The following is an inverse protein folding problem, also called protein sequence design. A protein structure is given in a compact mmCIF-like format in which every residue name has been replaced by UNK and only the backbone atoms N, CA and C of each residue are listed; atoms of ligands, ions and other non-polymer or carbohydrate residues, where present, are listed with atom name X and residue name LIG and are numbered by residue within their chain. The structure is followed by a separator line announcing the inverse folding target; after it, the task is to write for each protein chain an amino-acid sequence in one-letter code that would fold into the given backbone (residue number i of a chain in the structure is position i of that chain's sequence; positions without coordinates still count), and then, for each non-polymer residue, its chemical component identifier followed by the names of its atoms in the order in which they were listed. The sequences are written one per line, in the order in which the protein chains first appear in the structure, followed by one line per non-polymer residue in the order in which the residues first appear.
data_IF_052018532833
#
_entry.id   IF_052018532833
#
_cell.length_a   1.000
_cell.length_b   1.000
_cell.length_c   1.000
_cell.angle_alpha   90.00
_cell.angle_beta   90.00
_cell.angle_gamma   90.00
#
_symmetry.space_group_name_H-M   'P 1'
#
loop_
_entity.id
_entity.type
_entity.pdbx_description
1 polymer ?
#
# COMPACT_ATOMS: atom_id res chain seq x y z
N UNK A 1 -12.29 -20.38 -18.99
CA UNK A 1 -11.29 -20.44 -18.94
C UNK A 1 -10.37 -19.32 -18.69
N UNK A 2 -9.38 -19.06 -18.23
CA UNK A 2 -8.27 -18.42 -17.68
C UNK A 2 -8.23 -17.12 -16.46
N UNK A 3 -8.96 -17.40 -14.93
CA UNK A 3 -8.11 -16.40 -14.83
C UNK A 3 -6.45 -16.41 -14.61
N UNK A 4 -5.89 -15.33 -14.39
CA UNK A 4 -4.84 -14.80 -14.83
C UNK A 4 -4.06 -15.27 -13.02
N UNK A 5 -3.11 -16.17 -13.08
CA UNK A 5 -2.77 -16.36 -11.69
C UNK A 5 -1.81 -15.11 -11.86
N UNK A 6 -1.60 -13.95 -10.80
CA UNK A 6 -0.42 -12.93 -10.99
C UNK A 6 0.29 -13.48 -9.67
N UNK A 7 0.64 -15.03 -9.35
CA UNK A 7 1.73 -15.13 -8.60
C UNK A 7 3.05 -15.31 -9.04
N UNK A 8 3.22 -15.32 -10.38
CA UNK A 8 4.48 -15.58 -11.27
C UNK A 8 5.71 -14.53 -11.38
N UNK A 9 5.13 -13.36 -11.21
CA UNK A 9 6.47 -12.19 -11.25
C UNK A 9 7.26 -11.75 -10.06
N UNK A 10 7.00 -12.19 -8.74
CA UNK A 10 7.46 -11.73 -7.33
C UNK A 10 8.90 -12.39 -7.19
N UNK A 11 9.84 -12.75 -8.17
CA UNK A 11 10.89 -14.00 -7.96
C UNK A 11 12.28 -13.20 -7.64
N UNK A 12 11.97 -11.51 -8.32
CA UNK A 12 13.44 -11.03 -8.27
C UNK A 12 13.85 -10.59 -7.04
N UNK A 13 13.08 -10.32 -5.89
CA UNK A 13 13.46 -9.07 -4.75
C UNK A 13 13.84 -10.21 -3.61
N UNK A 14 13.87 -10.98 -3.18
CA UNK A 14 14.00 -11.97 -2.46
C UNK A 14 15.04 -12.59 -1.54
N UNK A 15 16.61 -11.71 -2.18
CA UNK A 15 17.79 -12.10 -1.66
C UNK A 15 18.39 -11.65 -0.27
N UNK A 16 18.04 -9.94 -0.40
CA UNK A 16 18.66 -9.58 0.85
C UNK A 16 17.69 -9.30 1.87
N UNK A 17 16.02 -9.80 1.60
CA UNK A 17 15.15 -10.07 2.69
C UNK A 17 15.71 -10.53 3.81
N UNK A 18 16.10 -12.43 3.03
CA UNK A 18 16.31 -13.13 4.37
C UNK A 18 17.60 -12.75 5.72
N UNK A 19 18.08 -12.17 5.48
CA UNK A 19 19.29 -11.22 6.41
C UNK A 19 18.96 -10.75 7.39
N UNK A 20 18.39 -9.88 7.27
CA UNK A 20 17.28 -9.18 7.86
C UNK A 20 15.89 -9.61 8.75
N UNK A 21 15.41 -10.83 7.87
CA UNK A 21 14.31 -11.30 8.15
C UNK A 21 14.18 -12.28 9.21
N UNK A 22 15.73 -13.35 9.15
CA UNK A 22 15.80 -14.01 10.40
C UNK A 22 15.94 -13.33 12.07
N UNK A 23 16.68 -12.21 11.96
CA UNK A 23 16.44 -11.77 13.11
C UNK A 23 15.55 -11.14 13.72
N UNK A 24 14.66 -10.34 13.06
CA UNK A 24 13.46 -9.36 13.29
C UNK A 24 12.33 -10.77 13.71
N UNK A 25 12.21 -11.91 12.87
CA UNK A 25 11.37 -12.75 13.20
C UNK A 25 11.62 -13.54 14.06
N UNK A 26 12.58 -14.04 14.64
CA UNK A 26 12.93 -14.44 15.79
C UNK A 26 12.64 -14.11 16.83
N UNK A 27 13.28 -12.46 17.05
CA UNK A 27 13.13 -12.10 18.45
C UNK A 27 11.47 -11.59 18.70
N UNK A 28 10.40 -11.63 18.04
CA UNK A 28 9.28 -11.55 17.74
C UNK A 28 8.04 -12.58 17.73
N UNK A 29 8.90 -13.76 17.30
CA UNK A 29 8.31 -15.11 16.99
C UNK A 29 8.06 -15.75 18.29
N UNK A 30 9.29 -15.89 19.30
CA UNK A 30 9.82 -16.83 20.07
C UNK A 30 9.66 -16.33 22.02
N UNK A 31 9.02 -15.56 21.91
CA UNK A 31 8.46 -15.49 23.57
C UNK A 31 7.08 -15.71 23.86
N UNK A 32 6.26 -16.57 24.29
CA UNK A 32 5.36 -16.84 25.04
C UNK A 32 3.78 -16.66 24.73
N UNK A 33 2.49 -16.90 24.42
CA UNK A 33 1.66 -16.70 24.80
C UNK A 33 0.76 -15.69 23.58
N UNK A 34 0.26 -16.70 22.68
CA UNK A 34 -0.75 -15.47 21.57
C UNK A 34 -0.54 -13.54 21.91
N UNK A 35 0.54 -13.08 21.75
CA UNK A 35 -0.05 -11.71 21.43
C UNK A 35 -0.34 -11.37 20.18
N UNK A 36 -1.64 -10.80 20.21
CA UNK A 36 -2.52 -10.36 18.71
C UNK A 36 -1.34 -9.51 17.74
N UNK A 37 -1.12 -9.86 16.41
CA UNK A 37 -0.24 -8.62 15.78
C UNK A 37 -0.77 -6.62 16.40
N UNK A 38 0.12 -6.06 16.45
CA UNK A 38 -0.45 -4.65 17.08
C UNK A 38 0.00 -3.82 15.61
N UNK A 39 -0.75 -3.29 15.38
CA UNK A 39 -0.45 -1.79 14.44
C UNK A 39 -1.10 -0.46 15.00
N UNK A 40 -0.72 0.11 14.15
CA UNK A 40 -0.30 1.54 14.77
C UNK A 40 -2.04 2.19 13.95
N UNK A 41 -2.76 3.20 15.10
CA UNK A 41 -4.05 3.84 14.98
C UNK A 41 -4.38 4.35 13.08
N UNK A 42 -3.05 5.13 12.60
CA UNK A 42 -3.00 5.21 11.43
C UNK A 42 -3.18 3.73 10.37
N UNK A 43 -2.29 2.93 10.65
CA UNK A 43 -2.67 1.98 9.80
C UNK A 43 -3.93 1.35 10.11
N UNK A 44 -4.20 0.98 11.43
CA UNK A 44 -5.94 0.90 11.26
C UNK A 44 -6.68 1.86 11.07
N UNK A 45 -6.80 2.63 10.86
CA UNK A 45 -7.69 3.43 9.81
C UNK A 45 -8.17 3.35 8.71
N UNK A 46 -6.40 2.73 7.75
CA UNK A 46 -6.27 2.61 6.56
C UNK A 46 -7.06 1.63 6.01
N UNK A 47 -7.02 -0.06 6.78
CA UNK A 47 -7.02 -0.71 7.17
C UNK A 47 -8.66 -1.28 6.59
N UNK A 48 -9.32 -0.25 8.08
CA UNK A 48 -11.42 -0.15 7.51
C UNK A 48 -11.57 0.94 7.00
N UNK A 49 -11.04 1.68 6.19
CA UNK A 49 -11.27 3.07 4.95
C UNK A 49 -12.37 3.84 6.08
N UNK A 50 -11.92 3.70 7.60
CA UNK A 50 -12.66 4.87 8.33
C UNK A 50 -11.58 6.53 8.57
N UNK A 51 -11.84 7.35 9.02
CA UNK A 51 -11.14 8.09 9.85
C UNK A 51 -10.62 8.20 10.96
N UNK A 52 -9.26 8.53 11.63
CA UNK A 52 -9.14 8.09 12.87
C UNK A 52 -10.05 8.62 14.25
N UNK A 53 -10.87 9.52 14.04
CA UNK A 53 -11.49 9.97 14.90
C UNK A 53 -12.99 8.65 15.12
N UNK A 54 -12.93 7.67 14.25
CA UNK A 54 -13.86 6.45 14.42
C UNK A 54 -12.93 5.87 15.75
N UNK A 55 -11.73 5.51 15.11
CA UNK A 55 -11.36 4.20 16.06
C UNK A 55 -11.26 5.56 17.57
N UNK A 56 -10.60 6.46 17.99
CA UNK A 56 -11.05 7.36 18.71
C UNK A 56 -11.92 7.36 19.69
N UNK A 57 -13.35 7.15 19.07
CA UNK A 57 -14.19 6.86 19.31
C UNK A 57 -14.51 5.63 20.29
N UNK A 58 -14.40 4.68 19.39
CA UNK A 58 -14.31 3.13 20.07
C UNK A 58 -13.43 3.02 20.88
N UNK A 59 -12.41 3.92 21.28
CA UNK A 59 -11.10 3.53 21.99
C UNK A 59 -12.19 4.31 23.85
N UNK A 60 -13.26 5.47 22.98
CA UNK A 60 -13.58 6.03 24.92
C UNK A 60 -15.28 4.89 24.74
N UNK A 61 -15.39 4.21 23.83
CA UNK A 61 -16.48 3.58 24.77
C UNK A 61 -15.73 1.99 24.87
N UNK A 62 -14.41 2.06 25.09
CA UNK A 62 -13.93 0.84 25.63
C UNK A 62 -14.18 -0.36 24.56
N UNK A 63 -14.52 -0.34 23.38
CA UNK A 63 -14.64 -1.07 22.44
C UNK A 63 -13.02 -1.73 21.67
N UNK A 64 -12.32 -0.86 21.84
CA UNK A 64 -11.07 -0.84 21.23
C UNK A 64 -9.89 -0.50 22.48
N UNK A 65 -9.09 -1.26 22.80
CA UNK A 65 -8.22 -1.10 23.77
C UNK A 65 -6.58 -0.70 23.00
N UNK A 66 -6.08 0.24 23.89
CA UNK A 66 -4.37 0.81 23.20
C UNK A 66 -3.40 -0.25 23.97
N UNK A 67 -2.69 -1.13 23.12
CA UNK A 67 -2.14 -1.92 23.89
C UNK A 67 -0.39 -1.75 24.19
N UNK A 68 -0.37 -0.48 23.90
CA UNK A 68 1.15 0.40 24.46
C UNK A 68 1.54 1.28 23.36
N UNK A 69 2.63 1.92 23.30
CA UNK A 69 3.34 2.74 22.13
C UNK A 69 4.47 1.90 21.54
N UNK A 70 4.85 2.35 20.29
CA UNK A 70 5.80 2.00 19.41
C UNK A 70 7.07 2.88 19.65
N UNK A 71 8.36 2.49 19.06
CA UNK A 71 9.84 3.25 18.91
C UNK A 71 9.27 4.51 18.99
N UNK A 72 8.21 4.65 17.99
CA UNK A 72 8.12 6.10 17.41
C UNK A 72 7.21 7.22 18.37
N UNK A 73 6.68 6.68 19.16
CA UNK A 73 5.58 7.08 20.34
C UNK A 73 4.30 6.94 19.84
N UNK A 74 3.87 5.83 18.90
CA UNK A 74 2.45 5.57 18.11
C UNK A 74 1.52 4.99 19.00
N UNK A 75 0.52 5.14 19.31
CA UNK A 75 -0.56 4.09 20.06
C UNK A 75 -0.35 2.96 19.17
N UNK A 76 -0.25 1.95 19.69
CA UNK A 76 -0.31 0.53 19.15
C UNK A 76 -2.07 0.21 19.65
N UNK A 77 -2.59 -0.77 18.82
CA UNK A 77 -3.84 -1.85 18.55
C UNK A 77 -3.48 -3.20 18.64
N UNK A 78 -4.48 -3.40 18.99
CA UNK A 78 -4.86 -4.90 18.77
C UNK A 78 -5.28 -5.03 16.92
N UNK A 79 -4.45 -6.07 16.41
CA UNK A 79 -5.15 -6.02 14.89
C UNK A 79 -6.22 -6.87 14.61
N UNK A 80 -5.96 -7.67 15.40
CA UNK A 80 -7.02 -9.17 15.33
C UNK A 80 -8.42 -8.42 15.71
N UNK A 81 -8.86 -7.30 16.67
CA UNK A 81 -9.95 -6.87 17.32
C UNK A 81 -9.94 -5.88 16.43
N UNK A 82 -8.98 -4.92 15.42
CA UNK A 82 -9.18 -3.76 14.73
C UNK A 82 -10.18 -4.55 13.54
N UNK A 83 -9.35 -5.67 13.12
CA UNK A 83 -9.78 -6.59 11.33
C UNK A 83 -11.45 -6.85 11.95
N UNK A 84 -11.46 -7.73 12.84
CA UNK A 84 -12.92 -7.85 13.59
C UNK A 84 -13.69 -6.87 13.63
N UNK A 85 -13.71 -5.60 13.99
CA UNK A 85 -14.80 -4.39 13.75
C UNK A 85 -14.56 -3.80 13.15
N UNK A 86 -13.64 -3.72 11.88
CA UNK A 86 -13.78 -4.11 10.12
C UNK A 86 -14.96 -4.38 9.41
N UNK A 87 -15.80 -6.15 9.81
CA UNK A 87 -16.82 -6.84 9.72
C UNK A 87 -15.73 -7.28 8.26
N UNK A 88 -14.37 -7.75 8.11
CA UNK A 88 -13.34 -7.84 7.67
C UNK A 88 -13.53 -9.43 7.69
N UNK A 89 -13.71 -10.63 7.10
CA UNK A 89 -13.40 -11.42 7.13
C UNK A 89 -12.61 -11.99 7.63
N UNK A 90 -11.85 -12.95 8.96
CA UNK A 90 -11.04 -13.68 9.99
C UNK A 90 -9.72 -13.26 8.70
N UNK A 91 -8.82 -12.59 9.37
CA UNK A 91 -7.46 -12.93 7.79
C UNK A 91 -7.25 -14.30 8.21
N UNK A 92 -7.25 -14.45 7.07
CA UNK A 92 -7.32 -15.94 6.05
C UNK A 92 -5.62 -15.88 5.74
N UNK A 93 -4.93 -15.36 5.93
CA UNK A 93 -3.76 -15.57 5.35
C UNK A 93 -2.40 -14.47 6.28
N UNK A 94 -1.91 -15.68 6.96
CA UNK A 94 -0.55 -15.32 7.52
C UNK A 94 0.27 -14.20 7.19
N UNK A 95 -0.24 -13.95 5.16
CA UNK A 95 0.91 -13.16 5.07
C UNK A 95 0.12 -12.16 4.41
N UNK A 96 -0.99 -11.57 5.03
CA UNK A 96 -1.83 -10.14 4.74
C UNK A 96 -1.34 -9.64 6.27
N UNK A 97 -1.19 -10.61 7.70
CA UNK A 97 -0.68 -10.06 8.87
C UNK A 97 0.53 -9.40 8.66
N UNK A 98 1.61 -10.64 7.94
CA UNK A 98 2.92 -9.89 7.92
C UNK A 98 3.57 -8.83 7.01
N UNK A 99 2.29 -8.59 5.91
CA UNK A 99 2.36 -7.24 5.22
C UNK A 99 2.14 -6.44 5.71
N UNK A 100 0.99 -6.33 6.76
CA UNK A 100 0.22 -5.03 7.38
C UNK A 100 1.41 -4.72 8.55
N UNK A 101 2.24 -5.14 9.11
CA UNK A 101 3.04 -4.84 10.12
C UNK A 101 4.08 -4.82 9.77
N UNK A 102 4.93 -5.48 8.23
CA UNK A 102 5.74 -4.15 7.80
C UNK A 102 5.64 -2.84 6.88
N UNK A 103 3.89 -2.47 6.59
CA UNK A 103 3.70 -1.51 5.97
C UNK A 103 3.78 -0.28 7.40
N UNK A 104 3.27 -1.48 8.64
CA UNK A 104 2.92 -0.04 9.80
C UNK A 104 4.40 0.74 10.13
N UNK A 105 5.73 -0.72 10.07
CA UNK A 105 6.78 -0.18 9.82
C UNK A 105 7.40 0.97 9.08
N UNK A 106 6.29 1.09 8.06
CA UNK A 106 6.92 1.67 7.00
C UNK A 106 7.67 1.17 5.76
N UNK A 107 7.86 -0.18 5.70
CA UNK A 107 8.47 -0.99 4.63
C UNK A 107 8.22 0.17 2.90
N UNK A 108 8.64 0.06 2.00
CA UNK A 108 7.87 0.61 0.68
C UNK A 108 7.64 -0.22 -0.03
N UNK A 109 7.74 -1.41 0.18
CA UNK A 109 7.30 -2.81 -0.45
C UNK A 109 6.37 -3.22 0.15
N UNK A 110 5.97 -3.67 1.49
CA UNK A 110 4.89 -3.87 2.05
C UNK A 110 3.72 -2.84 1.65
N UNK A 111 3.91 -1.68 1.57
CA UNK A 111 3.11 -0.70 1.69
C UNK A 111 2.74 -0.46 0.36
N UNK A 112 3.08 -0.92 -0.56
CA UNK A 112 2.99 -1.20 -1.98
C UNK A 112 1.91 -2.08 -2.29
N UNK A 113 2.56 -3.38 -1.42
CA UNK A 113 1.88 -4.40 -1.42
C UNK A 113 0.17 -4.70 -0.99
N UNK A 114 -0.07 -4.17 0.31
CA UNK A 114 -0.79 -3.62 0.75
C UNK A 114 -2.07 -2.67 0.20
N UNK A 115 -1.37 -1.47 -0.47
CA UNK A 115 -1.81 -0.52 -1.51
C UNK A 115 -2.94 -1.57 -2.50
N UNK A 116 -1.94 -2.49 -2.91
CA UNK A 116 -2.52 -3.42 -3.91
C UNK A 116 -3.69 -4.27 -3.47
N UNK A 117 -3.11 -4.86 -2.38
CA UNK A 117 -4.37 -6.00 -1.78
C UNK A 117 -5.58 -5.41 -1.31
N UNK A 118 -5.13 -3.81 -1.09
CA UNK A 118 -6.80 -2.98 -0.81
C UNK A 118 -7.37 -2.68 -2.02
N UNK A 119 -6.66 -2.65 -2.84
CA UNK A 119 -7.27 -2.24 -4.28
C UNK A 119 -8.02 -3.19 -5.00
N UNK A 120 -7.34 -4.64 -5.05
CA UNK A 120 -7.99 -5.81 -6.13
C UNK A 120 -8.77 -6.99 -5.27
N UNK A 121 -8.39 -6.74 -3.93
CA UNK A 121 -8.88 -8.32 -3.34
C UNK A 121 -10.14 -7.97 -2.76
N UNK A 122 -11.06 -8.76 -3.34
CA UNK A 122 -12.12 -8.79 -3.21
C UNK A 122 -12.68 -9.36 -1.63
N UNK A 123 -11.76 -10.22 -1.09
CA UNK A 123 -11.82 -10.80 0.57
C UNK A 123 -11.77 -9.67 1.12
N UNK A 124 -10.39 -8.59 1.04
CA UNK A 124 -10.95 -7.27 2.00
C UNK A 124 -11.45 -6.41 2.05
N UNK A 125 -12.93 -6.35 0.70
CA UNK A 125 -13.49 -5.57 0.39
C UNK A 125 -12.56 -4.22 -0.51
N UNK A 126 -12.51 -4.02 -1.23
CA UNK A 126 -11.09 -3.06 -2.32
C UNK A 126 -12.01 -1.79 -1.38
N UNK A 127 -11.01 -0.61 -0.72
CA UNK A 127 -10.76 0.20 -0.86
C UNK A 127 -9.52 1.15 -1.23
N UNK A 128 -10.50 1.58 -2.37
CA UNK A 128 -9.54 2.36 -3.22
C UNK A 128 -8.66 4.17 -2.90
N UNK A 129 -9.58 4.25 -1.88
CA UNK A 129 -8.98 5.56 -1.00
C UNK A 129 -7.70 5.37 0.06
N UNK A 130 -8.01 4.13 0.84
CA UNK A 130 -6.81 3.84 1.28
C UNK A 130 -5.66 3.11 0.66
N UNK A 131 -5.90 2.39 -0.45
CA UNK A 131 -4.80 2.11 -1.37
C UNK A 131 -4.01 3.33 -1.58
N UNK A 132 -4.73 4.27 -2.27
CA UNK A 132 -3.94 5.71 -3.14
C UNK A 132 -2.89 6.11 -1.82
N UNK A 133 -3.67 6.25 -0.79
CA UNK A 133 -3.05 6.22 0.61
C UNK A 133 -1.61 5.79 0.96
N UNK A 134 -1.74 4.62 0.95
CA UNK A 134 -0.79 3.71 0.80
C UNK A 134 0.43 3.59 -0.08
N UNK A 135 0.06 4.33 -1.73
CA UNK A 135 0.97 3.99 -2.57
C UNK A 135 1.80 5.53 -2.16
N UNK A 136 1.19 6.07 -2.02
CA UNK A 136 1.78 7.71 -1.66
C UNK A 136 2.73 7.74 -0.65
N UNK A 137 2.16 6.78 0.28
CA UNK A 137 3.31 6.74 1.50
C UNK A 137 4.99 5.97 1.42
N UNK A 138 4.03 5.07 0.29
CA UNK A 138 5.45 4.26 -0.46
C UNK A 138 6.35 5.52 -1.54
N UNK A 139 5.76 5.78 -2.41
CA UNK A 139 6.52 6.58 -3.25
C UNK A 139 6.91 7.94 -2.38
N UNK A 140 6.58 8.38 -1.29
CA UNK A 140 7.48 9.20 -0.41
C UNK A 140 8.71 8.70 -0.31
N UNK A 141 8.99 6.98 -0.38
CA UNK A 141 9.87 7.00 -0.02
C UNK A 141 10.77 6.19 -1.32
N UNK A 142 10.64 6.93 -2.46
CA UNK A 142 11.34 6.82 -3.65
C UNK A 142 10.79 5.28 -4.21
N UNK A 143 10.25 4.60 -3.54
CA UNK A 143 9.30 3.39 -4.28
C UNK A 143 9.07 3.75 -5.33
N UNK A 144 9.71 3.04 -6.60
CA UNK A 144 8.90 2.94 -7.77
C UNK A 144 7.97 2.63 -8.59
N UNK A 145 7.36 1.66 -8.25
CA UNK A 145 6.04 0.90 -8.10
C UNK A 145 5.12 1.69 -7.91
N UNK A 146 4.98 1.84 -6.52
CA UNK A 146 3.66 2.70 -5.82
C UNK A 146 3.78 4.20 -7.07
N UNK A 147 4.56 4.59 -7.68
CA UNK A 147 5.07 5.68 -8.07
C UNK A 147 3.70 5.84 -9.33
N UNK A 148 4.00 4.52 -10.23
CA UNK A 148 3.34 3.92 -11.17
C UNK A 148 2.13 3.64 -10.78
N UNK A 149 1.94 3.32 -9.49
CA UNK A 149 0.36 3.09 -8.95
C UNK A 149 -0.40 4.28 -8.72
N UNK A 150 0.17 5.01 -8.29
CA UNK A 150 -0.05 7.14 -8.64
C UNK A 150 -0.77 7.42 -9.40
N UNK A 151 0.22 7.09 -10.99
CA UNK A 151 -0.15 7.38 -12.11
C UNK A 151 -1.73 6.99 -12.17
N UNK A 152 -1.96 5.44 -11.96
CA UNK A 152 -2.94 4.54 -12.34
C UNK A 152 -4.11 5.17 -11.78
N UNK A 153 -3.70 5.51 -10.53
CA UNK A 153 -4.91 5.71 -9.55
C UNK A 153 -5.63 7.36 -9.75
N UNK A 154 -4.25 8.55 -10.31
CA UNK A 154 -5.02 9.36 -10.66
C UNK A 154 -5.18 9.89 -12.25
N UNK A 155 -4.57 9.10 -12.95
CA UNK A 155 -5.67 8.99 -14.41
C UNK A 155 -6.73 7.97 -14.53
N UNK A 156 -7.32 7.26 -13.70
CA UNK A 156 -8.09 7.14 -13.41
C UNK A 156 -9.72 7.17 -12.54
N UNK A 157 -9.00 8.07 -11.43
CA UNK A 157 -9.66 8.76 -10.90
C UNK A 157 -10.07 7.64 -9.53
N UNK A 158 -9.12 7.00 -9.10
CA UNK A 158 -9.16 5.78 -8.58
C UNK A 158 -8.85 6.02 -6.87
N UNK A 159 -9.60 6.29 -6.32
CA UNK A 159 -9.55 6.67 -4.97
C UNK A 159 -9.26 8.17 -4.48
N UNK A 160 -8.92 8.44 -5.71
CA UNK A 160 -8.82 9.97 -5.50
C UNK A 160 -9.21 10.72 -7.09
N UNK A 161 -9.17 11.90 -6.81
CA UNK A 161 -9.83 12.73 -7.68
C UNK A 161 -8.88 12.83 -9.03
N UNK A 162 -9.20 12.33 -10.79
CA UNK A 162 -8.60 11.99 -11.81
C UNK A 162 -8.10 13.57 -11.76
N UNK A 163 -6.69 13.53 -12.31
CA UNK A 163 -6.46 15.00 -12.16
C UNK A 163 -4.50 14.44 -13.46
N UNK A 164 -4.83 14.07 -14.94
CA UNK A 164 -4.32 13.80 -15.80
C UNK A 164 -2.74 14.32 -15.58
N UNK A 165 -2.40 15.68 -15.08
CA UNK A 165 -1.38 16.52 -15.00
C UNK A 165 -0.78 15.65 -13.63
N UNK A 166 -1.48 15.39 -12.86
CA UNK A 166 -0.68 15.11 -11.83
C UNK A 166 -0.16 13.28 -11.88
N UNK A 167 -0.96 12.93 -12.79
CA UNK A 167 -0.82 11.05 -12.92
C UNK A 167 0.35 11.29 -13.97
N UNK A 168 0.42 12.11 -14.82
CA UNK A 168 1.82 12.53 -15.66
C UNK A 168 3.20 12.69 -14.70
N UNK A 169 2.83 13.65 -13.90
CA UNK A 169 4.61 13.53 -12.76
C UNK A 169 4.69 12.60 -12.14
N UNK A 170 3.43 11.89 -11.71
CA UNK A 170 4.23 10.53 -11.23
C UNK A 170 4.46 9.75 -11.89
N UNK A 171 4.23 9.56 -13.27
CA UNK A 171 4.83 8.72 -14.21
C UNK A 171 5.98 8.66 -14.35
N UNK A 172 6.30 10.04 -14.76
CA UNK A 172 7.96 10.87 -14.85
C UNK A 172 8.92 10.11 -13.84
N UNK A 173 8.10 10.78 -12.33
CA UNK A 173 8.80 10.47 -11.56
C UNK A 173 9.37 8.70 -11.60
N UNK A 174 7.96 7.68 -11.23
CA UNK A 174 8.50 6.54 -11.72
C UNK A 174 9.27 5.92 -12.56
N UNK A 175 9.54 6.56 -14.08
CA UNK A 175 10.19 6.45 -14.65
C UNK A 175 11.76 7.29 -14.27
N UNK A 176 12.01 8.39 -14.02
CA UNK A 176 13.13 8.87 -13.24
C UNK A 176 14.25 7.84 -12.19
N UNK A 177 13.00 7.16 -11.35
CA UNK A 177 13.72 5.85 -9.96
C UNK A 177 14.03 4.61 -11.10
N UNK A 178 13.67 4.51 -12.63
CA UNK A 178 13.91 3.29 -13.41
C UNK A 178 12.67 2.25 -13.20
N UNK A 179 11.46 2.52 -13.08
CA UNK A 179 10.62 1.89 -13.26
C UNK A 179 10.68 1.39 -14.94
N UNK A 180 10.38 0.15 -15.40
CA UNK A 180 10.62 0.03 -16.94
C UNK A 180 9.13 0.68 -17.66
N UNK A 181 8.25 -0.09 -17.07
CA UNK A 181 6.61 0.37 -17.63
C UNK A 181 6.75 1.58 -17.69
N UNK A 182 6.89 2.21 -16.38
CA UNK A 182 6.32 4.02 -16.77
C UNK A 182 7.57 4.79 -17.47
N UNK A 183 8.55 4.30 -17.79
CA UNK A 183 9.51 4.66 -18.97
C UNK A 183 9.13 4.25 -20.10
N UNK A 184 8.55 3.49 -20.66
CA UNK A 184 7.65 2.69 -21.67
C UNK A 184 6.68 3.57 -22.17
N UNK A 185 5.85 3.54 -20.75
CA UNK A 185 4.28 4.70 -21.28
C UNK A 185 4.81 6.23 -21.39
N UNK A 186 6.10 6.41 -20.81
CA UNK A 186 6.23 8.43 -20.78
C UNK A 186 6.57 8.67 -22.30
N UNK A 187 7.64 7.68 -22.86
CA UNK A 187 7.84 7.48 -24.44
C UNK A 187 6.72 7.52 -25.02
N UNK A 188 6.26 6.48 -25.26
CA UNK A 188 4.91 6.77 -25.68
C UNK A 188 4.28 8.37 -25.87
N UNK A 189 3.63 8.60 -24.71
CA UNK A 189 2.88 10.03 -24.29
C UNK A 189 3.43 11.36 -25.11
N UNK A 190 5.29 11.17 -24.99
CA UNK A 190 5.92 12.51 -26.16
C UNK A 190 6.30 12.32 -27.08
N UNK A 191 6.26 10.48 -27.83
CA UNK A 191 6.26 10.71 -29.42
C UNK A 191 4.51 11.17 -29.74
N UNK A 192 3.49 10.75 -28.99
CA UNK A 192 2.12 11.49 -29.04
C UNK A 192 2.32 13.03 -29.12
N UNK A 193 2.74 13.77 -28.29
CA UNK A 193 2.76 14.78 -28.17
C UNK A 193 3.88 15.75 -29.31
N UNK A 194 4.44 15.44 -29.26
CA UNK A 194 5.76 15.63 -30.65
C UNK A 194 4.81 15.50 -31.98
N UNK A 195 4.18 14.76 -31.72
CA UNK A 195 3.01 14.43 -33.46
C UNK A 195 1.95 15.53 -33.69
N UNK A 196 1.78 15.90 -32.42
CA UNK A 196 0.40 16.55 -32.64
C UNK A 196 0.97 18.18 -32.90
N UNK A 197 2.55 18.34 -32.47
CA UNK A 197 3.18 19.88 -32.26
C UNK A 197 3.31 19.60 -33.34
N UNK A 198 3.89 18.79 -34.45
CA UNK A 198 4.05 18.89 -35.77
C UNK A 198 3.39 18.82 -37.17
N UNK A 199 1.50 18.51 -36.68
CA UNK A 199 0.43 18.61 -37.12
C UNK A 199 0.25 19.64 -37.36
N UNK A 200 0.00 20.72 -36.06
CA UNK A 200 -0.56 22.13 -36.13
C UNK A 200 0.19 23.05 -36.97
N UNK A 201 1.86 22.73 -36.99
CA UNK A 201 3.04 23.68 -37.58
C UNK A 201 2.69 23.77 -39.11
N UNK A 202 2.43 22.22 -39.65
CA UNK A 202 2.18 22.15 -41.23
C UNK A 202 1.17 22.42 -41.61
N UNK A 203 0.44 23.00 -41.03
CA UNK A 203 -1.28 23.31 -41.65
C UNK A 203 -1.42 24.77 -41.69
#
# INVERSE_FOLDING_TARGET
MSTLDWCCCRASHYSVRNFWMESISQENIRSSNHSSPLCSRAMAALLIGRSERSLQRWMQQGELVAQGFDRSGRIQLDLDKVLSLAGAVSPCAAEMIETIVLADSGDPVALNDLGMMLLFDQRLKPRPSSAAALFQAAAAKHFPDAMHWLFYCFLNGIGVAKDNATALRWLSQAASFGHQIAKAQLSIYESYDANISVAVHSA
#
